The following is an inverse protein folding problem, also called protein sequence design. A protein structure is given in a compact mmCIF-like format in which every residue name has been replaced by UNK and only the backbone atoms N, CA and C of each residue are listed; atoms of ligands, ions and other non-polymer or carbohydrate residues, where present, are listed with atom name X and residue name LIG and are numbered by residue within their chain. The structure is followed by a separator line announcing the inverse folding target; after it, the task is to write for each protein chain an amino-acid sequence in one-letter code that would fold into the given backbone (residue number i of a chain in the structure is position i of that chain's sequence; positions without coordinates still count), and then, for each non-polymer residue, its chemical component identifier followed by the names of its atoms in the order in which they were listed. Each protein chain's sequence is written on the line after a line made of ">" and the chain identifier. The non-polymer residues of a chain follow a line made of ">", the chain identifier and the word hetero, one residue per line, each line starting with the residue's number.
data_IF_675077038716
#
_entry.id   IF_675077038716
#
_cell.length_a   1.000
_cell.length_b   1.000
_cell.length_c   1.000
_cell.angle_alpha   90.00
_cell.angle_beta   90.00
_cell.angle_gamma   90.00
#
_symmetry.space_group_name_H-M   'P 1'
#
loop_
_entity.id
_entity.type
_entity.pdbx_description
1 polymer ?
#
# COMPACT_ATOMS: atom_id res chain seq x y z
N UNK A 1 20.19 23.35 -16.16
CA UNK A 1 18.69 23.04 -15.60
C UNK A 1 18.95 21.78 -14.42
N UNK A 2 18.74 22.17 -12.94
CA UNK A 2 18.71 21.34 -11.77
C UNK A 2 17.73 21.05 -11.53
N UNK A 3 16.79 20.18 -12.28
CA UNK A 3 15.49 19.59 -11.70
C UNK A 3 15.95 18.84 -10.25
N UNK A 4 15.62 19.71 -9.46
CA UNK A 4 15.40 19.59 -7.72
C UNK A 4 14.45 18.19 -7.75
N UNK A 5 14.27 16.80 -7.98
CA UNK A 5 13.05 16.18 -7.95
C UNK A 5 12.95 15.96 -6.20
N UNK A 6 11.68 17.15 -6.29
CA UNK A 6 11.35 16.81 -4.76
C UNK A 6 10.81 15.38 -4.21
N UNK A 7 11.16 14.92 -3.48
CA UNK A 7 10.91 13.16 -3.25
C UNK A 7 9.52 13.70 -1.98
N UNK A 8 8.46 12.84 -1.54
CA UNK A 8 7.06 13.14 -1.27
C UNK A 8 6.90 11.83 -0.46
N UNK A 9 6.85 11.90 1.09
CA UNK A 9 6.23 11.27 2.07
C UNK A 9 4.64 10.95 2.02
N UNK A 10 3.98 9.57 1.76
CA UNK A 10 2.66 9.41 1.35
C UNK A 10 1.90 9.58 2.57
N UNK A 11 0.79 9.62 2.77
CA UNK A 11 -0.14 9.53 3.56
C UNK A 11 0.20 8.51 5.27
N UNK A 12 -0.01 7.39 4.34
CA UNK A 12 0.08 6.41 5.26
C UNK A 12 0.70 5.80 6.22
N UNK A 13 2.15 6.65 6.16
CA UNK A 13 3.22 6.93 6.00
C UNK A 13 3.18 7.86 7.39
N UNK A 14 2.56 8.74 7.31
CA UNK A 14 2.65 9.96 8.12
C UNK A 14 1.67 9.39 9.33
N UNK A 15 0.75 8.54 9.42
CA UNK A 15 0.03 7.98 10.21
C UNK A 15 0.81 6.89 10.86
N UNK A 16 1.26 5.76 10.30
CA UNK A 16 2.05 5.08 11.02
C UNK A 16 3.00 5.24 11.40
N UNK A 17 3.70 6.59 11.71
CA UNK A 17 5.14 7.30 12.34
C UNK A 17 4.82 8.25 12.97
N UNK A 18 3.02 8.49 12.90
CA UNK A 18 2.89 9.32 14.47
C UNK A 18 2.40 8.60 15.56
N UNK A 19 1.47 7.26 15.11
CA UNK A 19 1.01 6.48 16.53
C UNK A 19 2.58 5.68 16.39
N UNK A 20 3.43 5.18 15.69
CA UNK A 20 4.77 4.48 16.43
C UNK A 20 5.59 5.53 17.16
N UNK A 21 5.15 6.20 16.99
CA UNK A 21 6.91 7.51 17.91
C UNK A 21 5.89 7.85 18.80
N UNK A 22 4.88 8.19 18.68
CA UNK A 22 3.99 8.82 20.17
C UNK A 22 3.29 7.65 20.49
N UNK A 23 3.24 6.39 20.63
CA UNK A 23 3.00 5.07 21.07
C UNK A 23 1.47 5.50 21.51
N UNK A 24 0.93 5.91 20.66
CA UNK A 24 -0.56 5.94 20.74
C UNK A 24 -1.75 4.67 20.74
N UNK A 25 -2.70 4.18 21.60
CA UNK A 25 -3.28 3.34 21.43
C UNK A 25 -4.40 3.40 20.29
N UNK A 26 -4.62 1.83 19.74
CA UNK A 26 -5.25 1.46 18.89
C UNK A 26 -6.73 0.91 19.50
N UNK A 27 -7.96 1.42 18.89
CA UNK A 27 -8.90 0.20 19.48
C UNK A 27 -9.13 -1.53 18.60
N UNK A 28 -8.91 -1.79 20.48
CA UNK A 28 -9.07 -3.50 20.04
C UNK A 28 -7.63 -3.99 20.31
N UNK A 29 -6.89 -3.46 20.25
CA UNK A 29 -5.15 -3.40 19.62
C UNK A 29 -5.37 -3.44 17.97
N UNK A 30 -6.50 -3.65 17.57
CA UNK A 30 -6.12 -3.28 15.90
C UNK A 30 -5.23 -2.17 15.33
N UNK A 31 -3.62 -2.21 14.97
CA UNK A 31 -3.10 -1.44 14.39
C UNK A 31 -3.47 -1.66 13.17
N UNK A 32 -4.33 -1.02 12.57
CA UNK A 32 -4.81 -0.90 11.14
C UNK A 32 -4.96 0.92 10.75
N UNK A 33 -4.38 0.81 9.95
CA UNK A 33 -4.35 2.43 9.11
C UNK A 33 -5.00 2.61 7.53
N UNK A 34 -6.42 3.12 8.05
CA UNK A 34 -7.24 3.34 6.99
C UNK A 34 -6.69 5.04 5.86
N UNK A 35 -6.37 4.54 4.35
CA UNK A 35 -6.38 5.43 4.00
C UNK A 35 -7.44 5.67 3.19
N UNK A 36 -7.70 6.78 1.92
CA UNK A 36 -9.08 6.95 0.90
C UNK A 36 -8.61 5.96 -0.41
N UNK A 37 -6.88 5.42 -0.04
CA UNK A 37 -6.72 4.44 -1.48
C UNK A 37 -5.83 3.62 -0.69
N UNK A 38 -5.71 2.17 -1.18
CA UNK A 38 -4.85 1.60 -1.00
C UNK A 38 -3.20 1.53 -1.06
N UNK A 39 -2.37 1.30 -0.27
CA UNK A 39 -1.37 1.52 0.10
C UNK A 39 -0.36 1.48 -1.04
N UNK A 40 0.88 2.48 -1.72
CA UNK A 40 1.51 1.75 -2.34
C UNK A 40 2.92 0.80 -2.04
N UNK A 41 3.48 0.35 -3.55
CA UNK A 41 4.07 -0.45 -3.18
C UNK A 41 5.09 -0.36 -1.86
N UNK A 42 5.82 0.70 -2.38
CA UNK A 42 7.07 1.35 -1.27
C UNK A 42 6.18 1.65 0.28
N UNK A 43 5.01 2.07 0.15
CA UNK A 43 4.06 1.93 1.55
C UNK A 43 3.96 0.98 2.27
N UNK A 44 3.81 -0.09 1.45
CA UNK A 44 3.27 -1.84 1.69
C UNK A 44 4.68 -2.10 2.43
N UNK A 45 5.61 -2.14 1.38
CA UNK A 45 6.96 -2.70 2.18
C UNK A 45 7.78 -2.20 3.13
N UNK A 46 7.49 -0.93 2.84
CA UNK A 46 8.27 0.13 4.41
C UNK A 46 7.23 -0.53 5.85
N UNK A 47 5.43 -0.62 5.86
CA UNK A 47 4.81 -0.84 6.97
C UNK A 47 4.89 -2.67 7.24
N UNK A 48 5.53 -3.58 5.85
CA UNK A 48 5.82 -4.76 5.86
C UNK A 48 6.88 -4.92 6.40
N UNK A 49 7.81 -4.16 6.80
CA UNK A 49 9.43 -4.09 7.36
C UNK A 49 9.60 -3.78 8.90
N UNK A 50 8.58 -2.40 9.01
CA UNK A 50 8.69 -2.28 10.59
C UNK A 50 8.18 -3.76 11.57
N UNK A 51 8.55 -3.36 12.67
CA UNK A 51 8.52 -4.60 13.44
C UNK A 51 8.02 -3.39 15.05
N UNK A 52 6.39 -3.43 14.50
CA UNK A 52 5.73 -2.47 14.91
C UNK A 52 4.43 -3.69 15.21
N UNK A 53 4.04 -4.09 14.59
CA UNK A 53 3.07 -5.26 14.12
C UNK A 53 1.54 -4.30 13.77
N UNK A 54 2.04 -3.27 12.94
CA UNK A 54 0.71 -2.94 12.01
C UNK A 54 0.16 -3.77 11.40
N UNK A 55 -1.13 -3.60 10.81
CA UNK A 55 -1.89 -4.61 10.17
C UNK A 55 -1.38 -3.88 8.55
N UNK A 56 -1.17 -5.09 7.57
CA UNK A 56 -1.04 -4.79 6.53
C UNK A 56 -1.90 -4.53 5.42
N UNK A 57 -2.09 -2.89 5.12
CA UNK A 57 -3.09 -2.18 4.13
C UNK A 57 -2.91 -3.46 2.96
N UNK A 58 -4.22 -2.90 2.24
CA UNK A 58 -4.32 -3.59 0.89
C UNK A 58 -2.92 -2.45 -0.14
N UNK A 59 -3.16 -3.37 -1.02
CA UNK A 59 -1.76 -2.79 -2.20
C UNK A 59 -2.40 -3.12 -3.19
N UNK A 60 -2.05 -1.18 -3.88
CA UNK A 60 -2.14 -0.99 -5.85
C UNK A 60 -1.35 -1.22 -6.40
N UNK A 61 -0.17 -1.84 -5.92
CA UNK A 61 1.11 -2.20 -6.18
C UNK A 61 1.90 -1.24 -7.39
N UNK A 62 1.77 0.23 -7.17
CA UNK A 62 2.04 1.43 -7.77
C UNK A 62 3.10 1.49 -7.27
N UNK A 63 4.48 2.09 -8.31
CA UNK A 63 6.06 2.18 -7.79
C UNK A 63 5.93 3.80 -7.79
N UNK A 64 6.11 4.80 -6.65
CA UNK A 64 6.46 6.18 -7.18
C UNK A 64 7.44 6.41 -6.93
N UNK A 65 8.39 6.89 -7.89
CA UNK A 65 9.77 6.99 -7.85
C UNK A 65 10.68 9.05 -7.02
N UNK A 66 9.29 9.69 -6.96
CA UNK A 66 9.02 10.58 -5.94
C UNK A 66 8.87 9.89 -4.54
N UNK A 67 8.94 9.14 -4.26
CA UNK A 67 8.77 8.26 -2.67
C UNK A 67 10.21 8.48 -2.24
N UNK A 68 9.88 9.21 -0.62
CA UNK A 68 10.49 8.88 0.38
C UNK A 68 10.15 8.64 1.59
N UNK A 69 10.84 7.59 2.42
CA UNK A 69 10.54 7.60 3.59
C UNK A 69 10.51 8.03 4.83
N UNK A 70 9.73 8.01 5.55
CA UNK A 70 9.20 9.26 6.87
C UNK A 70 10.59 9.84 7.21
N UNK A 71 11.03 10.97 7.27
CA UNK A 71 11.82 11.53 7.61
C UNK A 71 11.90 12.03 9.00
N UNK A 72 13.19 11.62 9.81
CA UNK A 72 13.57 12.24 10.75
C UNK A 72 14.20 13.50 10.66
N UNK A 73 13.28 14.56 10.98
CA UNK A 73 13.61 15.59 10.63
C UNK A 73 15.31 16.12 10.65
N UNK A 74 15.28 16.60 9.71
CA UNK A 74 16.87 17.48 9.13
C UNK A 74 17.16 18.42 10.60
N UNK A 75 18.27 17.69 11.08
CA UNK A 75 18.30 18.66 12.18
C UNK A 75 19.21 17.83 13.29
N UNK A 76 20.09 16.93 13.38
CA UNK A 76 20.73 15.61 14.68
C UNK A 76 20.16 16.69 15.75
N UNK A 77 18.57 16.26 16.11
CA UNK A 77 18.99 16.22 17.93
C UNK A 77 19.15 15.49 18.66
N UNK A 78 20.41 15.47 18.87
CA UNK A 78 21.13 14.29 20.26
C UNK A 78 20.15 13.66 21.13
N UNK A 79 20.12 12.48 20.83
CA UNK A 79 18.79 11.69 21.15
C UNK A 79 18.27 11.05 20.69
N UNK A 80 18.06 10.71 19.05
CA UNK A 80 17.01 10.12 18.06
C UNK A 80 17.80 8.63 17.80
N UNK A 81 18.90 8.62 18.05
CA UNK A 81 19.66 7.35 17.26
C UNK A 81 18.75 5.86 17.19
N UNK A 82 18.05 5.97 18.44
CA UNK A 82 17.38 4.27 18.34
C UNK A 82 16.29 5.28 17.30
N UNK A 83 15.76 5.28 17.06
CA UNK A 83 14.85 6.23 15.52
C UNK A 83 15.94 5.66 14.62
N UNK A 84 17.03 6.48 14.40
CA UNK A 84 17.61 6.16 13.38
C UNK A 84 17.96 4.74 13.30
N UNK A 85 18.30 4.25 13.93
CA UNK A 85 18.49 2.71 13.78
C UNK A 85 17.80 1.87 13.27
N UNK A 86 16.42 2.45 14.31
CA UNK A 86 14.97 1.32 13.80
C UNK A 86 14.71 1.69 12.45
N UNK A 87 14.76 2.92 11.96
CA UNK A 87 14.57 3.58 10.72
C UNK A 87 15.70 2.95 9.80
N UNK A 88 16.55 2.78 10.01
CA UNK A 88 17.74 2.25 9.06
C UNK A 88 17.29 0.63 8.60
N UNK A 89 17.43 -0.10 10.07
CA UNK A 89 17.07 -1.53 9.98
C UNK A 89 15.53 -1.62 9.06
N UNK A 90 14.91 -1.11 8.93
CA UNK A 90 13.51 -1.10 8.42
C UNK A 90 13.71 -0.62 6.94
N UNK A 91 14.68 0.35 6.50
CA UNK A 91 14.82 0.73 4.90
C UNK A 91 15.73 -0.63 4.90
N UNK A 92 16.76 -0.99 5.22
CA UNK A 92 17.82 -2.37 5.27
C UNK A 92 16.49 -3.56 4.70
N UNK A 93 16.17 -3.80 5.38
CA UNK A 93 15.06 -4.96 5.13
C UNK A 93 13.76 -4.65 4.09
N UNK A 94 13.43 -3.55 3.91
CA UNK A 94 12.84 -2.90 2.85
C UNK A 94 13.13 -3.97 1.81
N UNK A 95 14.79 -2.88 1.42
CA UNK A 95 15.43 -3.00 0.19
C UNK A 95 16.03 -4.07 0.08
N UNK A 96 16.26 -5.15 0.69
CA UNK A 96 16.22 -6.60 0.84
C UNK A 96 15.38 -6.78 0.04
N UNK A 97 14.13 -6.68 0.68
CA UNK A 97 12.92 -7.52 -0.33
C UNK A 97 12.57 -6.72 -1.50
N UNK A 98 12.46 -5.97 -1.77
CA UNK A 98 12.75 -5.12 -3.17
C UNK A 98 13.46 -5.50 -3.88
N UNK A 99 15.01 -5.65 -3.74
CA UNK A 99 16.00 -6.71 -4.34
C UNK A 99 15.44 -8.13 -4.80
N UNK A 100 15.04 -9.05 -4.08
CA UNK A 100 14.47 -10.45 -3.99
C UNK A 100 13.45 -10.05 -5.30
N UNK A 101 11.89 -9.11 -4.99
CA UNK A 101 11.34 -9.04 -6.18
C UNK A 101 11.90 -8.61 -7.39
N UNK A 102 12.92 -7.75 -7.52
CA UNK A 102 13.30 -7.45 -8.83
C UNK A 102 14.11 -8.70 -9.72
N UNK A 103 14.84 -9.40 -9.08
CA UNK A 103 15.49 -10.40 -8.92
C UNK A 103 14.49 -11.38 -9.13
N UNK A 104 13.38 -11.97 -8.87
CA UNK A 104 12.55 -12.68 -8.93
C UNK A 104 11.96 -12.57 -10.28
N UNK A 105 11.42 -11.15 -10.64
CA UNK A 105 10.73 -10.43 -11.64
C UNK A 105 11.73 -10.81 -13.07
N UNK A 106 13.02 -10.98 -13.23
CA UNK A 106 13.92 -10.60 -14.21
C UNK A 106 14.23 -12.14 -14.49
N UNK A 107 14.12 -13.14 -13.58
CA UNK A 107 14.37 -14.99 -13.44
C UNK A 107 13.15 -15.65 -14.00
N UNK A 108 12.14 -14.82 -14.47
CA UNK A 108 10.60 -14.96 -14.18
C UNK A 108 10.18 -15.81 -13.58
N UNK A 109 9.97 -15.77 -12.26
CA UNK A 109 10.04 -16.54 -11.01
C UNK A 109 8.65 -15.79 -10.42
N UNK A 110 8.44 -14.49 -10.79
CA UNK A 110 7.48 -13.47 -10.49
C UNK A 110 6.70 -12.84 -11.90
N UNK A 111 5.67 -13.02 -11.85
CA UNK A 111 4.63 -12.09 -12.53
C UNK A 111 5.37 -10.63 -13.21
N UNK A 112 4.66 -9.82 -13.71
CA UNK A 112 4.83 -8.67 -13.48
C UNK A 112 3.79 -8.39 -12.91
N UNK A 113 4.14 -6.96 -11.73
CA UNK A 113 3.01 -6.40 -11.15
C UNK A 113 1.97 -5.68 -11.83
N UNK A 114 0.63 -6.66 -11.54
CA UNK A 114 -0.58 -6.15 -12.31
C UNK A 114 -0.86 -4.57 -11.34
N UNK A 115 -1.16 -3.75 -12.58
CA UNK A 115 -1.18 -2.39 -11.83
C UNK A 115 -2.62 -2.27 -11.98
N UNK A 116 -3.35 -2.43 -10.09
CA UNK A 116 -4.66 -2.16 -9.75
C UNK A 116 -4.79 -0.61 -10.06
N UNK A 117 -5.89 0.21 -10.32
CA UNK A 117 -6.32 1.46 -10.36
C UNK A 117 -6.07 1.65 -9.13
N UNK A 118 -5.44 3.10 -8.65
CA UNK A 118 -5.23 3.32 -7.53
C UNK A 118 -6.54 4.30 -7.07
N UNK A 119 -7.60 4.12 -7.59
CA UNK A 119 -8.83 4.67 -7.02
C UNK A 119 -9.75 3.59 -7.06
N UNK A 120 -10.41 3.19 -6.37
CA UNK A 120 -11.85 2.19 -6.43
C UNK A 120 -13.01 2.87 -6.68
N UNK A 121 -13.70 3.06 -7.42
CA UNK A 121 -14.82 4.08 -7.47
C UNK A 121 -16.04 3.49 -6.78
N UNK A 122 -16.24 3.80 -5.74
CA UNK A 122 -17.01 3.97 -4.92
C UNK A 122 -17.62 2.65 -4.83
N UNK A 123 -17.47 1.38 -5.07
CA UNK A 123 -18.09 0.08 -5.02
C UNK A 123 -16.96 -0.35 -4.05
N UNK A 124 -17.75 -0.48 -2.25
CA UNK A 124 -16.84 -1.14 -1.50
C UNK A 124 -17.43 -1.88 -1.40
N UNK A 125 -17.10 -2.94 -1.41
CA UNK A 125 -17.27 -4.80 -1.41
C UNK A 125 -17.44 -4.99 0.18
N UNK A 126 -18.60 -4.79 0.84
CA UNK A 126 -18.09 -5.07 2.41
C UNK A 126 -18.82 -6.62 2.25
N UNK A 127 -17.92 -7.49 2.50
CA UNK A 127 -18.07 -9.02 2.74
C UNK A 127 -19.37 -9.21 4.14
N UNK A 128 -20.09 -8.70 4.09
CA UNK A 128 -21.21 -9.26 4.91
C UNK A 128 -21.11 -10.50 5.37
N UNK A 129 -20.42 -10.88 6.63
CA UNK A 129 -20.86 -12.11 6.68
C UNK A 129 -22.56 -12.56 7.29
N UNK A 130 -23.23 -12.83 6.32
CA UNK A 130 -24.54 -13.51 6.38
C UNK A 130 -24.55 -14.64 7.42
N UNK A 131 -24.98 -14.64 8.33
CA UNK A 131 -24.36 -15.41 9.71
C UNK A 131 -25.94 -16.36 8.77
N UNK A 132 -26.48 -17.58 7.83
CA UNK A 132 -27.19 -18.44 7.45
C UNK A 132 -27.84 -19.17 8.16
N UNK A 133 -29.15 -18.60 8.76
CA UNK A 133 -29.98 -19.07 9.45
C UNK A 133 -31.14 -19.47 8.35
N UNK A 134 -31.68 -20.76 8.45
CA UNK A 134 -31.73 -22.32 7.38
C UNK A 134 -33.11 -22.02 6.51
N UNK A 135 -32.82 -22.32 5.27
CA UNK A 135 -34.07 -22.49 4.37
C UNK A 135 -33.94 -22.19 2.96
N UNK A 136 -33.62 -23.30 2.09
CA UNK A 136 -34.05 -24.25 1.05
C UNK A 136 -33.51 -23.32 -0.65
N UNK A 137 -33.38 -24.16 -0.98
CA UNK A 137 -32.51 -23.91 -2.31
C UNK A 137 -32.98 -22.86 -3.51
N UNK A 138 -32.69 -22.12 -4.05
CA UNK A 138 -32.35 -22.01 -5.49
C UNK A 138 -31.21 -21.58 -6.08
N UNK A 139 -30.22 -21.95 -6.91
CA UNK A 139 -29.43 -21.68 -7.41
C UNK A 139 -29.03 -20.86 -8.39
N UNK A 140 -28.56 -19.36 -8.41
CA UNK A 140 -28.87 -18.54 -9.34
C UNK A 140 -27.78 -17.49 -9.18
N UNK A 141 -26.16 -18.05 -9.89
CA UNK A 141 -25.19 -17.45 -9.69
C UNK A 141 -25.49 -15.88 -10.79
N UNK A 142 -25.47 -15.01 -10.66
CA UNK A 142 -25.81 -13.95 -11.13
C UNK A 142 -24.47 -13.36 -11.40
N UNK A 143 -24.14 -13.69 -12.63
CA UNK A 143 -22.70 -13.00 -13.53
C UNK A 143 -23.50 -11.83 -13.86
N UNK A 144 -23.08 -10.30 -13.48
CA UNK A 144 -23.17 -9.12 -13.94
C UNK A 144 -22.15 -9.31 -15.58
N UNK A 145 -22.32 -9.62 -16.51
CA UNK A 145 -21.62 -9.15 -17.66
C UNK A 145 -20.87 -7.40 -17.62
N UNK A 146 -20.49 -7.17 -17.98
CA UNK A 146 -19.56 -5.68 -18.16
C UNK A 146 -20.00 -5.69 -19.58
N UNK A 147 -20.74 -4.57 -19.68
CA UNK A 147 -21.05 -4.33 -21.29
C UNK A 147 -19.77 -3.73 -21.91
N UNK A 148 -18.69 -4.06 -22.72
CA UNK A 148 -18.19 -3.43 -22.91
C UNK A 148 -18.45 -1.80 -24.32
N UNK A 149 -18.04 -0.56 -23.68
CA UNK A 149 -18.30 0.18 -24.16
C UNK A 149 -16.92 0.89 -25.18
N UNK A 150 -17.48 0.62 -26.52
CA UNK A 150 -16.56 0.34 -27.51
C UNK A 150 -16.37 2.01 -28.21
N UNK A 151 -15.44 2.86 -27.74
CA UNK A 151 -14.85 3.96 -27.93
C UNK A 151 -14.39 3.43 -29.77
N UNK A 152 -14.99 4.15 -30.70
CA UNK A 152 -15.08 3.65 -32.35
C UNK A 152 -13.92 4.44 -32.54
N UNK A 153 -13.08 3.99 -33.68
CA UNK A 153 -12.03 5.00 -34.28
C UNK A 153 -12.56 6.34 -35.04
N UNK A 154 -11.77 6.85 -35.01
CA UNK A 154 -12.22 8.65 -36.08
C UNK A 154 -11.28 8.88 -36.94
N UNK A 155 -11.42 7.99 -38.11
CA UNK A 155 -10.53 8.09 -39.10
C UNK A 155 -11.19 9.52 -40.09
N UNK A 156 -10.54 10.32 -40.64
CA UNK A 156 -10.45 11.25 -41.77
C UNK A 156 -10.75 12.96 -41.41
N UNK A 157 -9.49 13.59 -41.52
CA UNK A 157 -9.88 14.93 -42.96
C UNK A 157 -7.88 15.01 -42.91
#
# INVERSE_FOLDING_TARGET
>A
DDCTTSTRIHAELYLVQLFHKRKLPFVDDDKFVGCSKPACYLCYEYIAALDAGFALPASHNKVYLKWAPPSLGVGGVKGKEREEKEMEGCLNRMTARVRRHVQEQVEGRMERRWGHPDSTTGVSTAVLRVEEDQGEEMGGSFYVSNEEFDEGSDEGI
#
